data_IF_653218063659
#
_entry.id   IF_653218063659
#
_cell.length_a   1.000
_cell.length_b   1.000
_cell.length_c   1.000
_cell.angle_alpha   90.00
_cell.angle_beta   90.00
_cell.angle_gamma   90.00
#
_symmetry.space_group_name_H-M   'P 1'
#
loop_
_entity.id
_entity.type
_entity.pdbx_description
1 polymer ?
#
# COMPACT_ATOMS: atom_id res chain seq x y z
N UNK A 1 -14.24 13.41 1.79
CA UNK A 1 -14.22 12.41 2.17
C UNK A 1 -13.63 10.96 1.56
N UNK A 2 -11.97 10.69 1.84
CA UNK A 2 -11.53 9.38 0.64
C UNK A 2 -12.63 8.38 0.59
N UNK A 3 -13.17 8.14 -0.33
CA UNK A 3 -14.11 6.77 -0.56
C UNK A 3 -13.14 5.77 -0.40
N UNK A 4 -13.49 4.55 0.52
CA UNK A 4 -12.35 3.18 0.97
C UNK A 4 -12.71 2.45 -0.57
N UNK A 5 -11.02 2.27 -1.01
CA UNK A 5 -10.86 1.78 -1.45
C UNK A 5 -11.00 -0.36 -0.67
N UNK A 6 -11.81 -0.82 -1.97
CA UNK A 6 -12.22 -2.33 -1.25
C UNK A 6 -11.35 -3.20 -2.29
N UNK A 7 -10.54 -3.18 -2.71
CA UNK A 7 -9.55 -4.71 -3.97
C UNK A 7 -9.73 -5.68 -2.79
N UNK A 8 -9.72 -6.93 -3.83
CA UNK A 8 -9.63 -8.05 -3.38
C UNK A 8 -7.65 -8.24 -3.21
N UNK A 9 -7.41 -8.23 -2.27
CA UNK A 9 -6.04 -8.65 -1.91
C UNK A 9 -5.66 -9.78 -1.89
N UNK A 10 -6.13 -10.83 -1.93
CA UNK A 10 -5.90 -12.23 -2.35
C UNK A 10 -5.84 -12.06 -3.72
N UNK A 11 -6.18 -12.24 -4.83
CA UNK A 11 -6.32 -11.88 -6.22
C UNK A 11 -5.49 -10.98 -6.51
N UNK A 12 -5.18 -10.11 -5.70
CA UNK A 12 -4.56 -8.79 -6.11
C UNK A 12 -2.68 -9.54 -6.11
N UNK A 13 -2.60 -10.56 -4.98
CA UNK A 13 -1.81 -11.17 -4.26
C UNK A 13 -0.82 -12.43 -5.28
N UNK A 14 -1.75 -12.89 -5.94
CA UNK A 14 -1.62 -13.43 -7.19
C UNK A 14 -1.21 -12.87 -8.38
N UNK A 15 -1.90 -11.88 -8.67
CA UNK A 15 -1.51 -10.85 -9.72
C UNK A 15 0.05 -10.12 -9.49
N UNK A 16 0.52 -10.27 -7.78
CA UNK A 16 1.83 -9.74 -8.31
C UNK A 16 1.84 -8.63 -7.37
N UNK A 17 1.02 -7.70 -6.89
CA UNK A 17 0.96 -7.11 -5.64
C UNK A 17 2.25 -7.20 -4.84
N UNK A 18 2.19 -8.49 -4.15
CA UNK A 18 2.47 -9.07 -2.82
C UNK A 18 2.94 -8.19 -1.96
N UNK A 19 1.72 -7.72 -1.50
CA UNK A 19 1.49 -6.75 -0.75
C UNK A 19 2.46 -5.73 -0.47
N UNK A 20 2.36 -4.89 -1.65
CA UNK A 20 2.89 -3.52 -1.75
C UNK A 20 2.94 -2.51 -1.01
N UNK A 21 1.84 -1.76 -0.73
CA UNK A 21 1.17 -0.90 -0.03
C UNK A 21 1.51 -1.33 1.84
N UNK A 22 2.00 -2.15 2.03
CA UNK A 22 2.52 -2.55 3.60
C UNK A 22 4.32 -2.26 3.37
N UNK A 23 4.83 -2.32 2.14
CA UNK A 23 5.84 -1.66 2.33
C UNK A 23 6.12 -0.26 1.82
N UNK A 24 5.15 0.26 1.76
CA UNK A 24 5.04 2.08 1.23
C UNK A 24 5.44 2.70 2.77
N UNK A 25 6.09 4.08 2.39
CA UNK A 25 6.23 4.94 3.87
C UNK A 25 4.91 5.80 3.97
N UNK A 26 4.13 5.46 4.49
CA UNK A 26 2.83 6.02 4.84
C UNK A 26 2.89 6.79 6.11
N UNK A 27 2.26 8.28 5.59
CA UNK A 27 2.37 9.50 6.55
C UNK A 27 0.45 9.46 6.69
N UNK A 28 0.50 9.52 8.21
CA UNK A 28 -0.65 9.29 8.43
C UNK A 28 -1.87 10.96 8.63
N UNK A 29 -2.88 10.59 9.10
CA UNK A 29 -3.76 11.98 8.77
C UNK A 29 -3.30 12.67 10.71
N UNK A 30 -3.58 14.05 10.25
CA UNK A 30 -3.26 14.70 11.56
C UNK A 30 -3.98 13.81 12.81
N UNK A 31 -5.35 13.88 12.69
CA UNK A 31 -6.34 12.99 13.72
C UNK A 31 -5.72 11.88 14.24
N UNK A 32 -5.06 10.92 13.14
CA UNK A 32 -4.60 9.82 13.44
C UNK A 32 -2.97 9.57 14.34
N UNK A 33 -2.14 10.91 14.33
CA UNK A 33 -1.41 10.85 15.11
C UNK A 33 -1.69 10.68 16.09
N UNK A 34 -0.45 9.93 16.78
CA UNK A 34 -0.67 9.51 18.69
C UNK A 34 0.66 10.72 19.01
N UNK A 35 0.07 11.43 20.24
CA UNK A 35 0.84 12.30 20.79
C UNK A 35 2.27 10.82 21.46
N UNK A 36 3.63 11.97 21.48
CA UNK A 36 4.37 10.67 21.64
C UNK A 36 4.27 10.62 23.42
N UNK A 37 4.67 9.60 24.05
CA UNK A 37 4.56 9.14 25.59
C UNK A 37 5.56 10.18 26.41
N UNK A 38 6.84 10.56 25.69
CA UNK A 38 8.31 10.75 26.56
C UNK A 38 7.66 12.61 26.25
N UNK A 39 7.32 13.38 25.32
CA UNK A 39 6.78 14.28 25.05
C UNK A 39 7.43 14.81 23.99
N UNK A 40 8.50 13.86 23.64
CA UNK A 40 8.43 14.22 22.40
C UNK A 40 8.12 14.63 20.91
N UNK A 41 8.30 15.22 19.80
CA UNK A 41 6.81 15.02 18.70
C UNK A 41 6.10 13.83 18.12
N UNK A 42 5.45 13.83 18.26
CA UNK A 42 4.82 12.28 17.39
C UNK A 42 4.79 12.20 16.28
N UNK A 43 5.07 10.75 16.45
CA UNK A 43 5.23 10.44 14.79
C UNK A 43 4.60 10.35 14.13
N UNK A 44 4.43 10.96 12.50
CA UNK A 44 3.65 11.44 11.56
C UNK A 44 3.42 9.78 10.65
N UNK A 45 4.01 8.64 11.00
CA UNK A 45 4.08 7.56 10.05
C UNK A 45 4.00 6.32 10.63
N UNK A 46 3.26 5.37 10.12
CA UNK A 46 3.06 3.87 10.55
C UNK A 46 4.39 3.46 10.58
N UNK A 47 4.72 2.79 11.49
CA UNK A 47 6.12 1.99 12.10
C UNK A 47 6.06 1.18 11.04
N UNK A 48 7.46 0.80 10.77
CA UNK A 48 8.13 -0.66 9.80
C UNK A 48 8.82 -1.29 10.84
N UNK A 49 8.73 -2.75 10.39
CA UNK A 49 9.81 -3.90 11.39
C UNK A 49 10.89 -3.72 10.51
N UNK A 50 11.64 -4.19 11.40
CA UNK A 50 13.06 -4.43 10.53
C UNK A 50 13.07 -4.80 8.83
N UNK A 51 12.12 -5.63 8.66
CA UNK A 51 11.97 -6.86 7.17
C UNK A 51 11.76 -5.37 6.74
N UNK A 52 11.51 -3.93 6.59
CA UNK A 52 10.52 -3.10 5.70
C UNK A 52 8.82 -2.94 5.40
N UNK A 53 8.52 -4.14 6.27
CA UNK A 53 6.94 -3.74 6.08
C UNK A 53 6.65 -3.19 7.52
N UNK A 54 5.50 -2.68 7.24
CA UNK A 54 4.55 -2.22 8.20
C UNK A 54 4.62 -2.95 9.63
N UNK A 55 3.89 -2.31 10.88
CA UNK A 55 4.14 -3.10 11.66
C UNK A 55 2.73 -4.25 11.63
N UNK A 56 1.93 -3.81 10.86
CA UNK A 56 0.45 -4.34 10.95
C UNK A 56 0.40 -5.55 9.67
N UNK A 57 1.36 -5.90 9.37
CA UNK A 57 1.79 -7.04 8.13
C UNK A 57 1.79 -8.23 8.95
N UNK A 58 0.67 -8.67 8.18
CA UNK A 58 0.66 -10.72 8.56
C UNK A 58 1.25 -11.42 7.91
N UNK A 59 2.41 -12.11 8.37
CA UNK A 59 3.26 -12.74 7.19
C UNK A 59 3.49 -14.07 7.44
N UNK A 60 1.90 -14.59 7.60
CA UNK A 60 1.78 -15.92 7.57
C UNK A 60 0.45 -15.70 6.30
N UNK A 61 -0.56 -14.80 6.66
CA UNK A 61 -1.35 -14.52 5.51
C UNK A 61 -1.12 -13.96 4.14
N UNK A 62 -0.12 -13.52 4.83
CA UNK A 62 0.15 -11.93 3.72
C UNK A 62 -0.99 -11.25 3.39
N UNK A 63 -1.58 -10.88 4.80
CA UNK A 63 -2.89 -9.52 5.06
C UNK A 63 -2.42 -8.69 5.83
N UNK A 64 -3.11 -7.72 5.86
CA UNK A 64 -2.81 -6.54 6.88
C UNK A 64 -4.24 -7.03 8.54
N UNK A 65 -3.42 -6.97 8.84
CA UNK A 65 -4.15 -7.79 10.55
C UNK A 65 -4.89 -6.50 11.03
N UNK A 66 -5.19 -5.16 10.87
CA UNK A 66 -5.71 -4.17 10.83
C UNK A 66 -6.97 -3.54 9.81
N UNK A 67 -7.53 -4.36 8.94
CA UNK A 67 -8.06 -3.90 7.70
C UNK A 67 -9.33 -3.07 8.38
N UNK A 68 -10.16 -3.88 8.90
CA UNK A 68 -11.59 -2.58 9.20
C UNK A 68 -11.13 -1.51 10.24
N UNK A 69 -9.38 -1.04 10.41
CA UNK A 69 -8.94 0.09 11.40
C UNK A 69 -7.91 0.53 10.81
N UNK A 70 -8.03 0.54 9.48
CA UNK A 70 -6.62 0.69 8.58
C UNK A 70 -6.56 2.60 8.94
N UNK A 71 -5.33 2.33 9.10
CA UNK A 71 -5.48 4.43 8.70
C UNK A 71 -6.14 5.22 7.27
N UNK A 72 -6.79 5.96 7.45
CA UNK A 72 -7.67 6.71 6.18
C UNK A 72 -6.54 6.71 5.09
N UNK A 73 -5.29 7.23 4.98
CA UNK A 73 -4.87 6.74 3.84
C UNK A 73 -4.25 5.80 3.40
N UNK A 74 -4.58 4.71 4.42
CA UNK A 74 -4.11 3.18 3.92
C UNK A 74 -5.80 3.11 3.25
N UNK A 75 -6.94 3.16 3.55
CA UNK A 75 -8.12 2.93 3.26
C UNK A 75 -8.36 3.88 2.42
N UNK A 76 -7.77 4.56 1.65
CA UNK A 76 -8.17 5.40 0.50
C UNK A 76 -7.45 4.87 -0.73
N UNK A 77 -6.11 4.28 -0.53
CA UNK A 77 -5.35 3.63 -1.48
C UNK A 77 -5.85 2.77 -2.38
N UNK A 78 -5.37 2.69 -3.72
CA UNK A 78 -6.68 2.02 -4.40
C UNK A 78 -4.91 1.68 -5.55
N UNK A 79 -4.45 0.29 -5.60
CA UNK A 79 -3.37 0.09 -6.03
C UNK A 79 -3.92 -0.12 -7.73
N UNK A 80 -4.83 -0.07 -8.14
CA UNK A 80 -5.20 -0.42 -9.65
C UNK A 80 -4.85 1.49 -10.15
N UNK A 81 -4.85 2.30 -9.28
CA UNK A 81 -4.01 3.62 -9.91
C UNK A 81 -2.65 3.58 -9.47
N UNK A 82 -2.07 3.10 -8.96
CA UNK A 82 -0.71 3.60 -8.43
C UNK A 82 0.37 2.60 -9.51
N UNK A 83 0.69 3.83 -10.43
CA UNK A 83 1.67 3.75 -11.26
C UNK A 83 3.07 3.09 -11.16
N UNK A 84 3.42 3.63 -9.68
CA UNK A 84 5.13 2.47 -9.14
C UNK A 84 4.85 1.10 -9.15
N UNK A 85 3.75 0.46 -8.41
CA UNK A 85 3.43 -0.76 -8.61
C UNK A 85 3.19 -1.18 -9.88
N UNK A 86 2.50 -0.71 -10.82
CA UNK A 86 2.24 -1.43 -11.94
C UNK A 86 3.64 -1.46 -12.76
N UNK A 87 5.19 -0.42 -12.31
CA UNK A 87 6.98 -0.70 -12.75
C UNK A 87 6.78 -2.15 -12.14
N UNK A 88 6.53 -1.78 -10.82
CA UNK A 88 7.51 -2.76 -10.07
C UNK A 88 7.31 -4.41 -9.92
N UNK A 89 5.59 -4.41 -10.60
CA UNK A 89 5.23 -5.92 -11.37
C UNK A 89 5.49 -6.25 -12.37
N UNK A 90 6.07 -4.85 -13.67
CA UNK A 90 6.84 -5.25 -14.67
C UNK A 90 8.08 -5.73 -15.06
N UNK A 91 8.78 -4.68 -14.02
CA UNK A 91 10.50 -4.51 -14.51
C UNK A 91 11.51 -5.10 -13.13
N UNK A 92 12.15 -6.12 -12.86
CA UNK A 92 12.96 -6.03 -11.86
C UNK A 92 13.58 -4.45 -11.37
N UNK A 93 13.83 -4.33 -9.96
CA UNK A 93 14.36 -3.01 -9.43
C UNK A 93 15.28 -3.34 -8.45
N UNK A 94 16.52 -2.91 -8.20
CA UNK A 94 17.38 -3.12 -7.31
C UNK A 94 17.33 -2.13 -6.14
N UNK A 95 16.45 -1.08 -6.02
CA UNK A 95 16.12 -0.27 -4.77
C UNK A 95 14.67 0.91 -5.06
N UNK A 96 14.58 1.67 -4.25
CA UNK A 96 13.62 2.97 -4.81
C UNK A 96 14.06 4.02 -5.88
N UNK A 97 15.23 4.66 -5.82
CA UNK A 97 15.75 5.51 -6.87
C UNK A 97 15.64 4.69 -8.14
N UNK A 98 16.42 3.34 -8.63
CA UNK A 98 15.99 2.68 -9.58
C UNK A 98 14.66 2.19 -10.19
N UNK A 99 13.38 1.81 -9.35
CA UNK A 99 11.99 2.29 -9.29
C UNK A 99 11.85 3.01 -10.23
N UNK A 100 12.18 4.22 -9.13
CA UNK A 100 11.61 6.00 -9.79
C UNK A 100 12.14 6.61 -11.05
N UNK A 101 13.11 5.46 -11.17
CA UNK A 101 13.79 5.45 -13.16
C UNK A 101 13.01 4.76 -14.22
N UNK A 102 12.61 3.57 -13.72
CA UNK A 102 12.08 2.89 -14.53
C UNK A 102 10.85 3.37 -14.42
N UNK A 103 10.19 3.71 -13.59
CA UNK A 103 8.73 4.27 -13.82
C UNK A 103 8.89 5.79 -14.60
N UNK A 104 9.79 6.95 -14.75
CA UNK A 104 10.00 7.91 -15.52
C UNK A 104 10.02 7.30 -16.94
N UNK A 105 10.77 6.71 -17.31
CA UNK A 105 11.00 6.11 -18.22
C UNK A 105 9.81 4.94 -19.03
N UNK A 106 9.15 4.37 -18.25
CA UNK A 106 8.43 3.74 -18.65
C UNK A 106 7.06 4.21 -19.37
N UNK A 107 6.05 3.80 -20.61
CA UNK A 107 5.59 4.08 -20.74
C UNK A 107 3.87 2.99 -20.72
N UNK A 108 3.29 3.32 -19.75
CA UNK A 108 2.30 2.32 -19.81
C UNK A 108 0.33 3.04 -20.25
N UNK A 109 0.20 2.46 -20.69
CA UNK A 109 -1.34 2.71 -21.31
C UNK A 109 -2.18 1.91 -19.96
N UNK A 110 -3.08 2.43 -19.74
CA UNK A 110 -4.38 1.88 -18.53
C UNK A 110 -4.82 0.64 -18.98
N UNK A 111 -5.09 -0.08 -20.27
CA UNK A 111 -4.67 -1.04 -20.19
C UNK A 111 -4.55 -2.09 -20.45
N UNK A 112 -2.78 -2.08 -19.97
CA UNK A 112 -1.86 -2.78 -19.86
C UNK A 112 -1.72 -2.98 -18.15
N UNK A 113 -2.21 -1.82 -17.15
CA UNK A 113 -2.13 -2.38 -15.77
C UNK A 113 -2.95 -3.42 -15.86
N UNK A 114 -2.15 -4.16 -14.89
CA UNK A 114 -2.94 -5.34 -14.15
C UNK A 114 -3.81 -4.58 -13.10
N UNK A 115 -5.07 -5.34 -13.40
CA UNK A 115 -6.21 -4.92 -12.57
C UNK A 115 -6.87 -6.16 -11.32
N UNK A 116 -6.79 -5.19 -10.53
CA UNK A 116 -6.98 -6.30 -9.68
C UNK A 116 -8.38 -6.32 -8.89
N UNK A 117 -9.32 -6.81 -9.06
CA UNK A 117 -10.67 -6.69 -8.57
C UNK A 117 -10.98 -6.11 -7.38
N UNK A 118 -11.83 -5.53 -7.43
CA UNK A 118 -12.35 -4.76 -6.73
C UNK A 118 -13.79 -6.22 -5.59
N UNK A 119 -13.88 -5.92 -4.36
CA UNK A 119 -14.29 -6.87 -4.14
C UNK A 119 -15.93 -6.45 -3.71
N UNK A 120 -17.06 -7.06 -4.19
CA UNK A 120 -18.65 -7.08 -4.85
C UNK A 120 -19.10 -6.36 -3.10
N UNK A 121 -19.54 -4.98 -3.47
CA UNK A 121 -19.83 -4.62 -2.47
C UNK A 121 -21.50 -5.01 -1.76
N UNK A 122 -21.54 -6.24 -1.75
CA UNK A 122 -22.70 -6.91 -1.41
C UNK A 122 -22.25 -8.57 -0.21
N UNK A 123 -21.88 -7.25 0.82
CA UNK A 123 -22.26 -8.66 2.39
C UNK A 123 -22.26 -6.77 2.77
N UNK A 124 -23.85 -7.15 3.33
CA UNK A 124 -24.92 -6.75 4.08
C UNK A 124 -24.30 -7.02 5.41
#
# INVERSE_FOLDING_TARGET
MNKPCNVDCEQGRESGCQTYCCRLLIRLSENEIKPANDGSTAKGFIDKDPDGYCIHFNREKFLCRIWSKRPDVCKSYDCNNDFLLQAAIKKAFSNIVDLVNIASSLRLEKSQYIKIPYMDTDIK
#
